data_IF_864250325855
#
_entry.id   IF_864250325855
#
_cell.length_a   1.000
_cell.length_b   1.000
_cell.length_c   1.000
_cell.angle_alpha   90.00
_cell.angle_beta   90.00
_cell.angle_gamma   90.00
#
_symmetry.space_group_name_H-M   'P 1'
#
loop_
_entity.id
_entity.type
_entity.pdbx_description
1 polymer ?
#
# COMPACT_ATOMS: atom_id res chain seq x y z
N UNK A 1 -34.04 -3.06 6.98
CA UNK A 1 -33.23 -3.71 7.71
C UNK A 1 -32.39 -4.33 6.75
N UNK A 2 -31.13 -4.29 7.22
CA UNK A 2 -30.25 -3.43 8.04
C UNK A 2 -28.95 -3.34 7.44
N UNK A 3 -28.51 -1.56 7.41
CA UNK A 3 -27.20 -1.39 6.74
C UNK A 3 -26.89 -0.04 7.41
N UNK A 4 -26.34 -0.34 8.56
CA UNK A 4 -25.83 1.05 9.24
C UNK A 4 -24.49 0.61 10.60
N UNK A 5 -24.23 -0.47 9.85
CA UNK A 5 -22.93 -0.89 11.01
C UNK A 5 -21.41 -0.90 10.12
N UNK A 6 -20.92 -0.12 8.93
CA UNK A 6 -20.31 0.16 8.63
C UNK A 6 -19.46 1.26 9.29
N UNK A 7 -20.29 2.09 9.40
CA UNK A 7 -19.76 3.72 10.26
C UNK A 7 -19.36 3.80 11.41
N UNK A 8 -19.44 2.63 12.56
CA UNK A 8 -19.38 3.03 13.80
C UNK A 8 -17.54 2.62 14.17
N UNK A 9 -17.25 1.94 13.35
CA UNK A 9 -16.39 1.16 12.93
C UNK A 9 -15.19 2.21 13.48
N UNK A 10 -15.11 3.25 12.31
CA UNK A 10 -14.46 4.24 11.45
C UNK A 10 -13.71 5.67 12.65
N UNK A 11 -14.26 4.78 13.71
CA UNK A 11 -13.41 5.83 14.64
C UNK A 11 -13.10 5.69 16.08
N UNK A 12 -12.10 4.29 15.68
CA UNK A 12 -10.83 3.78 17.05
C UNK A 12 -9.80 4.03 16.89
N UNK A 13 -8.72 3.79 15.93
CA UNK A 13 -7.71 4.33 15.71
C UNK A 13 -7.27 4.80 14.23
N UNK A 14 -7.33 5.97 13.61
CA UNK A 14 -6.96 6.27 12.40
C UNK A 14 -5.78 5.12 11.89
N UNK A 15 -6.46 4.67 11.24
CA UNK A 15 -5.26 3.66 10.67
C UNK A 15 -3.93 4.43 9.88
N UNK A 16 -3.02 4.34 10.30
CA UNK A 16 -1.87 5.07 8.92
C UNK A 16 -2.07 4.99 7.63
N UNK A 17 -1.72 6.14 7.39
CA UNK A 17 -2.07 6.49 6.15
C UNK A 17 -0.50 6.44 5.32
N UNK A 18 -0.18 5.69 4.22
CA UNK A 18 1.10 5.31 3.79
C UNK A 18 1.01 6.35 2.31
N UNK A 19 2.07 6.55 1.99
CA UNK A 19 2.46 7.16 1.11
C UNK A 19 3.42 6.46 0.33
N UNK A 20 3.07 6.42 -0.68
CA UNK A 20 3.49 5.49 -1.82
C UNK A 20 4.22 6.40 -3.00
N UNK A 21 5.43 5.91 -3.91
CA UNK A 21 6.89 6.95 -4.52
C UNK A 21 6.94 5.96 -5.58
N UNK A 22 6.48 6.12 -6.99
CA UNK A 22 7.16 4.95 -7.99
C UNK A 22 8.01 5.82 -8.11
N UNK A 23 9.50 4.88 -8.12
CA UNK A 23 10.71 5.41 -8.78
C UNK A 23 10.98 5.12 -9.98
N UNK A 24 9.62 4.05 -10.90
CA UNK A 24 10.36 3.85 -12.26
C UNK A 24 9.58 5.09 -13.05
N UNK A 25 8.66 5.70 -12.64
CA UNK A 25 7.74 6.80 -13.21
C UNK A 25 8.04 8.12 -12.48
N UNK A 26 8.61 9.05 -13.12
CA UNK A 26 8.39 10.56 -12.49
C UNK A 26 8.66 10.59 -11.26
N UNK A 27 8.69 9.88 -10.65
CA UNK A 27 7.88 9.65 -8.89
C UNK A 27 6.77 10.03 -8.79
N UNK A 28 5.88 9.18 -9.31
CA UNK A 28 4.24 9.30 -9.18
C UNK A 28 3.95 9.16 -7.71
N UNK A 29 3.32 9.60 -6.70
CA UNK A 29 2.89 8.75 -5.21
C UNK A 29 1.70 9.27 -5.04
N UNK A 30 0.80 7.87 -4.65
CA UNK A 30 -0.55 7.65 -4.14
C UNK A 30 -0.32 7.96 -2.31
N UNK A 31 -1.05 8.17 -1.34
CA UNK A 31 -1.55 8.06 -0.19
C UNK A 31 -2.64 7.14 -0.32
N UNK A 32 -2.41 5.97 0.86
CA UNK A 32 -3.44 4.75 0.51
C UNK A 32 -3.22 4.21 2.35
N UNK A 33 -4.10 3.96 2.83
CA UNK A 33 -4.26 2.97 3.83
C UNK A 33 -3.40 1.50 3.31
N UNK A 34 -3.16 0.35 4.33
CA UNK A 34 -2.49 -0.49 4.39
C UNK A 34 -3.28 -1.49 3.28
N UNK A 35 -4.70 -1.35 2.92
CA UNK A 35 -5.58 -2.31 2.19
C UNK A 35 -5.42 -1.63 0.76
N UNK A 36 -5.10 -0.38 0.97
CA UNK A 36 -4.96 0.11 -0.53
C UNK A 36 -3.57 -0.45 -1.52
N UNK A 37 -2.72 -0.46 -0.46
CA UNK A 37 -1.15 -0.65 -1.10
C UNK A 37 -0.70 -1.58 -2.50
N UNK A 38 -1.35 -3.02 -2.05
CA UNK A 38 -1.55 -3.79 -2.95
C UNK A 38 -2.32 -3.48 -4.44
N UNK A 39 -3.54 -3.15 -4.33
CA UNK A 39 -4.18 -2.64 -5.34
C UNK A 39 -3.29 -1.70 -6.26
N UNK A 40 -2.74 -0.01 -5.43
CA UNK A 40 -1.96 1.01 -6.16
C UNK A 40 -0.84 0.13 -6.87
N UNK A 41 0.37 -0.49 -6.06
CA UNK A 41 0.98 -1.25 -6.53
C UNK A 41 0.66 -2.14 -8.18
N UNK A 42 0.32 -2.83 -7.96
CA UNK A 42 -0.29 -4.04 -9.31
C UNK A 42 -1.11 -2.75 -10.59
N UNK A 43 -1.77 -1.79 -9.85
CA UNK A 43 -2.23 -0.94 -10.91
C UNK A 43 -0.66 -0.24 -11.66
N UNK A 44 0.26 0.35 -10.73
CA UNK A 44 1.49 0.99 -11.16
C UNK A 44 2.32 -0.10 -12.27
N UNK A 45 2.19 -1.52 -11.46
CA UNK A 45 2.92 -2.40 -12.34
C UNK A 45 2.36 -2.63 -13.46
N UNK A 46 1.09 -3.14 -13.60
CA UNK A 46 0.12 -3.04 -14.72
C UNK A 46 0.31 -2.11 -15.95
N UNK A 47 0.63 -0.72 -15.70
CA UNK A 47 0.94 0.09 -16.35
C UNK A 47 2.21 -0.04 -17.70
N UNK A 48 3.31 -1.11 -16.67
CA UNK A 48 4.81 -1.55 -17.69
C UNK A 48 4.14 -2.78 -17.86
N UNK A 49 3.11 -3.59 -17.85
CA UNK A 49 2.39 -5.03 -18.43
C UNK A 49 2.85 -5.95 -17.58
N UNK A 50 3.65 -5.72 -16.01
CA UNK A 50 3.99 -6.38 -15.41
C UNK A 50 3.02 -6.70 -14.65
N UNK A 51 2.72 -8.36 -14.32
CA UNK A 51 2.04 -8.55 -12.78
C UNK A 51 3.23 -9.30 -11.86
N UNK A 52 2.95 -9.06 -10.56
CA UNK A 52 4.07 -9.23 -9.71
C UNK A 52 3.13 -9.66 -8.31
N UNK A 53 3.24 -11.25 -7.78
CA UNK A 53 2.70 -11.19 -6.58
C UNK A 53 3.26 -10.39 -5.49
N UNK A 54 4.90 -9.53 -5.37
CA UNK A 54 5.20 -8.66 -4.18
C UNK A 54 4.34 -7.64 -3.97
N UNK A 55 3.01 -7.34 -4.80
CA UNK A 55 2.36 -6.00 -4.66
C UNK A 55 1.63 -6.65 -3.29
N UNK A 56 1.60 -7.49 -3.34
CA UNK A 56 0.08 -8.18 -2.02
C UNK A 56 1.42 -8.62 -1.09
N UNK A 57 2.52 -9.10 -1.16
CA UNK A 57 3.46 -9.83 -0.42
C UNK A 57 3.92 -8.31 0.57
N UNK A 58 3.90 -6.92 -0.01
CA UNK A 58 4.47 -6.22 0.38
C UNK A 58 3.27 -5.52 1.36
N UNK A 59 1.92 -5.56 1.05
CA UNK A 59 0.81 -4.92 1.76
C UNK A 59 0.65 -5.85 2.89
N UNK A 60 0.85 -7.23 2.70
CA UNK A 60 1.05 -7.92 4.41
C UNK A 60 2.32 -7.61 5.03
N UNK A 61 3.48 -7.37 4.76
CA UNK A 61 4.94 -7.57 5.43
C UNK A 61 4.16 -6.01 6.45
N UNK A 62 3.79 -4.69 5.42
CA UNK A 62 3.44 -3.47 6.04
C UNK A 62 2.85 -3.99 6.86
N UNK A 63 1.19 -4.81 6.95
CA UNK A 63 0.26 -5.28 8.03
C UNK A 63 0.69 -5.77 8.99
N UNK A 64 1.91 -6.58 9.27
CA UNK A 64 2.43 -7.11 10.48
C UNK A 64 3.56 -6.31 10.76
N UNK A 65 3.82 -5.37 10.28
CA UNK A 65 4.97 -4.26 10.82
C UNK A 65 6.18 -4.43 10.42
N UNK A 66 6.13 -5.74 9.44
CA UNK A 66 8.12 -6.24 9.09
C UNK A 66 8.31 -5.31 8.38
N UNK A 67 8.41 -3.56 8.99
CA UNK A 67 9.29 -2.96 8.03
C UNK A 67 10.66 -3.28 7.25
N UNK A 68 11.44 -4.10 7.60
CA UNK A 68 13.04 -4.45 6.83
C UNK A 68 12.38 -5.60 5.72
N UNK A 69 11.30 -6.48 5.85
CA UNK A 69 10.76 -6.93 4.98
C UNK A 69 10.02 -6.51 3.92
N UNK A 70 9.37 -5.63 4.23
CA UNK A 70 8.81 -4.22 3.54
C UNK A 70 9.30 -3.44 2.64
N UNK A 71 10.90 -2.85 3.11
CA UNK A 71 11.31 -1.75 2.57
C UNK A 71 12.51 -2.95 1.47
N UNK A 72 12.23 -3.95 1.92
CA UNK A 72 13.29 -5.34 1.17
C UNK A 72 12.45 -5.22 -0.42
N UNK A 73 11.02 -5.80 -0.32
CA UNK A 73 10.39 -6.05 -1.06
C UNK A 73 9.74 -4.79 -1.76
N UNK A 74 9.57 -3.54 -1.52
CA UNK A 74 9.23 -2.23 -1.91
C UNK A 74 10.76 -1.72 -3.01
N UNK A 75 11.84 -1.89 -2.57
CA UNK A 75 13.27 -1.67 -3.30
C UNK A 75 13.64 -2.27 -4.34
N UNK A 76 12.69 -3.67 -4.77
CA UNK A 76 12.66 -4.58 -5.73
C UNK A 76 11.56 -4.04 -6.71
N UNK A 77 10.31 -3.74 -6.40
CA UNK A 77 9.52 -3.14 -7.09
C UNK A 77 9.50 -1.37 -6.88
N UNK A 78 10.72 -0.94 -6.94
CA UNK A 78 11.24 0.44 -7.27
C UNK A 78 9.79 1.41 -6.30
N UNK A 79 9.30 0.74 -6.04
CA UNK A 79 8.56 1.93 -4.57
C UNK A 79 9.23 1.86 -3.32
N UNK A 80 8.95 3.28 -2.92
CA UNK A 80 9.04 3.85 -1.75
C UNK A 80 8.07 3.78 -0.90
N UNK A 81 7.83 3.45 0.44
CA UNK A 81 6.93 3.62 1.30
C UNK A 81 7.46 4.21 2.16
N UNK A 82 6.24 5.19 2.59
CA UNK A 82 6.74 5.48 4.21
C UNK A 82 5.18 6.57 4.48
N UNK A 83 5.16 6.61 6.04
CA UNK A 83 4.13 6.85 6.70
C UNK A 83 3.93 8.28 6.87
N UNK A 84 2.76 8.32 6.18
CA UNK A 84 2.13 9.97 6.17
C UNK A 84 1.76 10.20 7.57
N UNK A 85 1.95 11.06 8.38
CA UNK A 85 1.72 11.81 9.20
C UNK A 85 0.37 12.49 9.57
#
# INVERSE_FOLDING_TARGET
>A
MRSLNHRIRAHRDAAPTYQLTDRLHEGRTARVSVDGIAGTVSAWLADLDVHSPLAEDLAQTVRDGQWAAAYAIADRLSVEVTIAV
#
